data_IF_517393820552
#
_entry.id   IF_517393820552
#
_cell.length_a   1.000
_cell.length_b   1.000
_cell.length_c   1.000
_cell.angle_alpha   90.00
_cell.angle_beta   90.00
_cell.angle_gamma   90.00
#
_symmetry.space_group_name_H-M   'P 1'
#
loop_
_entity.id
_entity.type
_entity.pdbx_description
1 polymer ?
#
# COMPACT_ATOMS: atom_id res chain seq x y z
N UNK A 1 -30.81 -0.20 9.52
CA UNK A 1 -29.28 0.14 8.82
C UNK A 1 -28.98 0.01 7.38
N UNK A 2 -29.45 1.84 6.81
CA UNK A 2 -29.47 1.26 5.30
C UNK A 2 -27.59 1.49 4.65
N UNK A 3 -27.37 0.74 4.15
CA UNK A 3 -26.28 0.68 3.75
C UNK A 3 -26.25 0.78 1.72
N UNK A 4 -25.50 1.99 1.43
CA UNK A 4 -24.93 1.99 0.06
C UNK A 4 -23.65 1.77 -0.08
N UNK A 5 -22.86 1.17 -1.56
CA UNK A 5 -22.11 0.51 -1.73
C UNK A 5 -21.83 1.15 -3.44
N UNK A 6 -20.49 1.86 -2.84
CA UNK A 6 -20.38 2.23 -4.57
C UNK A 6 -18.88 1.75 -5.28
N UNK A 7 -18.77 1.27 -5.95
CA UNK A 7 -18.10 0.88 -6.96
C UNK A 7 -16.93 1.52 -7.73
N UNK A 8 -15.47 2.30 -7.14
CA UNK A 8 -14.97 3.52 -7.96
C UNK A 8 -14.52 2.65 -9.70
N UNK A 9 -14.42 1.24 -9.87
CA UNK A 9 -13.56 0.88 -10.77
C UNK A 9 -11.84 1.65 -11.08
N UNK A 10 -11.50 2.68 -9.93
CA UNK A 10 -10.48 3.96 -10.37
C UNK A 10 -9.09 3.51 -10.66
N UNK A 11 -8.60 1.88 -10.14
CA UNK A 11 -7.66 1.29 -10.42
C UNK A 11 -7.36 1.18 -12.41
N UNK A 12 -8.77 0.59 -12.84
CA UNK A 12 -8.67 0.65 -13.86
C UNK A 12 -9.04 1.71 -14.86
N UNK A 13 -9.45 3.21 -14.27
CA UNK A 13 -10.05 3.86 -15.29
C UNK A 13 -8.90 5.32 -14.26
N UNK A 14 -8.49 5.55 -14.61
CA UNK A 14 -7.38 6.31 -13.77
C UNK A 14 -7.43 8.10 -14.36
N UNK A 15 -7.63 8.34 -14.95
CA UNK A 15 -8.04 9.64 -15.92
C UNK A 15 -8.88 10.54 -15.74
N UNK A 16 -8.82 12.00 -14.82
CA UNK A 16 -9.60 12.60 -13.83
C UNK A 16 -10.71 13.01 -14.83
N UNK A 17 -10.89 12.90 -15.88
CA UNK A 17 -11.96 12.93 -16.29
C UNK A 17 -13.52 12.17 -15.91
N UNK A 18 -13.44 10.51 -15.77
CA UNK A 18 -13.72 9.81 -15.10
C UNK A 18 -13.54 9.81 -13.96
N UNK A 19 -12.49 10.59 -12.69
CA UNK A 19 -13.22 10.81 -11.31
C UNK A 19 -14.19 11.81 -11.46
N UNK A 20 -14.06 13.23 -12.51
CA UNK A 20 -15.20 13.99 -12.64
C UNK A 20 -16.76 13.63 -13.00
N UNK A 21 -16.76 12.35 -13.73
CA UNK A 21 -17.64 12.10 -13.86
C UNK A 21 -18.49 11.27 -12.66
N UNK A 22 -17.26 10.47 -11.93
CA UNK A 22 -18.13 9.56 -10.56
C UNK A 22 -18.97 10.82 -9.20
N UNK A 23 -17.84 11.93 -9.48
CA UNK A 23 -17.97 13.25 -8.90
C UNK A 23 -19.90 13.81 -9.19
N UNK A 24 -20.26 13.91 -10.38
CA UNK A 24 -21.31 14.19 -11.29
C UNK A 24 -22.29 13.15 -10.54
N UNK A 25 -22.05 11.90 -10.70
CA UNK A 25 -23.11 10.86 -10.32
C UNK A 25 -23.02 11.35 -9.33
N UNK A 26 -22.42 10.87 -8.12
CA UNK A 26 -22.69 11.29 -6.83
C UNK A 26 -23.78 12.32 -6.30
N UNK A 27 -23.09 13.25 -6.77
CA UNK A 27 -24.24 14.81 -6.50
C UNK A 27 -25.80 14.43 -6.68
N UNK A 28 -25.42 13.87 -7.94
CA UNK A 28 -26.51 13.97 -8.60
C UNK A 28 -27.65 12.73 -7.46
N UNK A 29 -27.08 11.66 -7.59
CA UNK A 29 -27.69 10.00 -7.31
C UNK A 29 -27.77 10.65 -5.30
N UNK A 30 -27.12 11.21 -4.67
CA UNK A 30 -27.19 11.50 -3.24
C UNK A 30 -27.56 12.64 -3.21
N UNK A 31 -28.00 13.76 -3.62
CA UNK A 31 -28.29 15.50 -3.33
C UNK A 31 -29.22 15.24 -2.02
N UNK A 32 -30.26 14.04 -2.11
CA UNK A 32 -31.26 14.39 -1.47
C UNK A 32 -30.59 13.39 0.36
N UNK A 33 -29.78 12.89 0.21
CA UNK A 33 -29.29 12.22 0.92
C UNK A 33 -28.17 12.51 2.03
N UNK A 34 -28.88 11.92 3.76
CA UNK A 34 -27.95 12.86 4.59
C UNK A 34 -27.22 11.23 4.85
N UNK A 35 -25.62 11.00 5.01
CA UNK A 35 -24.87 9.78 5.59
C UNK A 35 -24.22 10.09 7.05
N UNK A 36 -24.97 9.34 8.06
CA UNK A 36 -24.26 9.44 9.20
C UNK A 36 -22.83 9.00 9.09
N UNK A 37 -21.80 8.45 8.35
CA UNK A 37 -20.77 7.92 8.07
C UNK A 37 -20.10 7.83 6.85
N UNK A 38 -19.44 7.79 5.73
CA UNK A 38 -18.73 7.36 4.90
C UNK A 38 -17.54 6.59 5.31
N UNK A 39 -16.97 5.49 4.54
CA UNK A 39 -16.46 4.31 4.49
C UNK A 39 -15.61 4.80 3.04
N UNK A 40 -14.54 4.92 3.05
CA UNK A 40 -13.42 4.80 1.66
C UNK A 40 -12.42 3.93 2.07
N UNK A 41 -12.66 2.94 1.22
CA UNK A 41 -11.49 1.95 1.59
C UNK A 41 -10.49 2.12 0.00
N UNK A 42 -9.32 1.97 0.56
CA UNK A 42 -8.22 2.39 -0.90
C UNK A 42 -7.78 3.41 -1.39
N UNK A 43 -6.10 3.74 -1.30
CA UNK A 43 -6.10 4.96 -1.54
C UNK A 43 -6.42 6.42 -2.03
N UNK A 44 -7.39 5.75 -3.65
CA UNK A 44 -8.10 6.42 -4.81
C UNK A 44 -9.48 6.42 -3.76
N UNK A 45 -10.30 6.36 -2.72
CA UNK A 45 -11.53 6.19 -2.29
C UNK A 45 -10.96 7.40 -1.65
N UNK A 46 -10.12 7.31 -0.36
CA UNK A 46 -9.62 8.38 0.14
C UNK A 46 -9.19 9.56 -0.59
N UNK A 47 -8.48 9.64 -1.56
CA UNK A 47 -8.01 11.04 -2.33
C UNK A 47 -9.32 11.27 -2.89
N UNK A 48 -10.53 11.12 -3.11
CA UNK A 48 -11.29 11.21 -4.07
C UNK A 48 -12.17 11.49 -2.72
N UNK A 49 -12.54 11.32 -1.41
CA UNK A 49 -13.29 12.09 -0.49
C UNK A 49 -12.51 13.27 0.15
N UNK A 50 -11.14 13.23 0.23
CA UNK A 50 -10.72 14.08 0.58
C UNK A 50 -10.74 15.37 -0.38
N UNK A 51 -10.72 15.36 -1.87
CA UNK A 51 -10.97 16.34 -2.74
C UNK A 51 -12.27 17.37 -3.08
N UNK A 52 -13.29 16.33 -2.40
CA UNK A 52 -14.73 16.23 -3.10
C UNK A 52 -16.25 15.89 -1.61
N UNK A 53 -15.03 15.69 -0.32
CA UNK A 53 -16.26 15.60 0.96
C UNK A 53 -17.25 16.77 0.83
N UNK A 54 -16.74 18.24 1.03
CA UNK A 54 -17.23 19.28 1.46
C UNK A 54 -18.38 19.34 0.86
N UNK A 55 -18.19 19.08 -0.83
CA UNK A 55 -18.66 19.89 -1.55
C UNK A 55 -20.01 18.46 -1.79
N UNK A 56 -19.62 17.27 -2.07
CA UNK A 56 -20.83 15.98 -1.82
C UNK A 56 -21.71 15.81 -0.75
N UNK A 57 -20.84 15.52 0.51
CA UNK A 57 -21.25 15.04 1.77
C UNK A 57 -21.16 15.84 2.88
N UNK A 58 -21.48 17.28 2.89
CA UNK A 58 -20.56 18.71 3.58
C UNK A 58 -21.05 18.61 5.36
N UNK A 59 -20.14 18.06 5.95
CA UNK A 59 -19.97 17.59 7.40
C UNK A 59 -20.37 16.09 7.90
N UNK A 60 -20.38 15.37 6.93
CA UNK A 60 -20.33 14.10 7.56
C UNK A 60 -19.09 13.00 7.46
N UNK A 61 -19.58 12.45 8.88
CA UNK A 61 -17.75 11.68 9.28
C UNK A 61 -17.19 10.67 8.70
N UNK A 62 -15.84 10.92 8.22
CA UNK A 62 -15.31 9.88 7.64
C UNK A 62 -14.31 8.93 8.14
N UNK A 63 -14.80 7.45 7.86
CA UNK A 63 -13.59 6.76 8.54
C UNK A 63 -13.01 5.97 7.00
N UNK A 64 -11.70 6.28 6.91
CA UNK A 64 -10.65 5.25 5.83
C UNK A 64 -10.23 4.10 6.28
N UNK A 65 -10.10 3.35 5.45
CA UNK A 65 -9.32 2.39 5.56
C UNK A 65 -8.54 1.39 4.36
N UNK A 66 -7.44 0.66 4.77
CA UNK A 66 -6.81 0.83 3.16
C UNK A 66 -5.72 1.65 3.07
N UNK A 67 -5.51 2.95 3.75
CA UNK A 67 -4.86 3.74 2.94
C UNK A 67 -3.20 3.53 3.61
N UNK A 68 -2.60 3.51 1.94
CA UNK A 68 -1.12 2.84 1.77
C UNK A 68 -0.43 4.05 2.17
N UNK A 69 0.59 4.12 3.33
CA UNK A 69 1.65 5.54 3.81
C UNK A 69 1.57 6.50 4.44
N UNK A 70 0.22 6.36 4.85
CA UNK A 70 -0.83 7.50 5.75
C UNK A 70 0.19 8.07 6.55
N UNK A 71 0.34 9.46 6.32
CA UNK A 71 0.66 9.96 7.06
C UNK A 71 -0.12 11.39 7.56
N UNK A 72 -0.25 12.04 9.11
CA UNK A 72 -1.25 12.54 9.84
C UNK A 72 -1.01 14.17 8.84
N UNK A 73 -0.38 14.46 8.55
CA UNK A 73 -0.37 15.46 7.40
C UNK A 73 -1.43 15.74 6.17
N UNK A 74 -1.80 14.63 5.80
CA UNK A 74 -2.71 13.97 4.28
C UNK A 74 -4.15 14.42 5.14
N UNK A 75 -4.07 14.50 6.40
CA UNK A 75 -5.76 15.05 6.66
C UNK A 75 -5.61 15.92 8.40
N UNK A 76 -4.52 16.85 7.76
CA UNK A 76 -4.33 17.68 9.27
C UNK A 76 -5.44 19.41 8.94
N UNK A 77 -5.68 19.28 7.84
CA UNK A 77 -6.49 20.39 7.87
C UNK A 77 -8.01 20.07 7.48
N UNK A 78 -8.74 18.92 7.58
CA UNK A 78 -10.02 18.12 7.73
C UNK A 78 -9.93 17.62 9.42
N UNK A 79 -10.99 17.98 9.01
CA UNK A 79 -12.52 17.64 10.52
C UNK A 79 -13.27 16.55 10.11
N UNK A 80 -13.59 16.01 11.34
CA UNK A 80 -14.04 14.33 11.62
C UNK A 80 -14.19 13.30 10.81
N UNK A 81 -12.42 13.12 10.39
CA UNK A 81 -12.10 12.37 9.77
C UNK A 81 -11.02 11.59 10.52
N UNK A 82 -11.13 9.82 10.01
CA UNK A 82 -10.56 8.73 11.09
C UNK A 82 -10.31 7.84 10.15
N UNK A 83 -9.49 6.72 10.60
CA UNK A 83 -9.15 5.70 9.67
C UNK A 83 -8.65 4.07 9.88
N UNK A 84 -7.70 3.46 9.41
CA UNK A 84 -7.52 2.27 9.88
C UNK A 84 -6.50 2.26 8.59
N UNK A 85 -5.34 2.55 9.11
CA UNK A 85 -3.83 2.62 8.11
C UNK A 85 -3.42 0.70 7.55
N UNK A 86 -3.32 1.43 6.48
CA UNK A 86 -2.40 -0.25 5.90
C UNK A 86 -0.69 0.18 6.14
N UNK A 87 -0.45 -0.66 6.84
CA UNK A 87 1.37 -0.80 6.76
C UNK A 87 1.89 -1.93 6.73
N UNK A 88 3.18 -2.12 6.54
CA UNK A 88 4.06 -3.19 6.17
C UNK A 88 5.02 -3.23 7.44
N UNK A 89 4.64 -4.26 8.30
CA UNK A 89 5.54 -4.86 9.60
C UNK A 89 7.16 -5.37 9.41
N UNK A 90 8.01 -4.27 8.39
CA UNK A 90 9.24 -4.88 7.42
C UNK A 90 9.99 -4.74 8.60
N UNK A 91 10.44 -4.60 9.43
CA UNK A 91 11.30 -4.62 10.51
C UNK A 91 11.01 -5.72 11.42
N UNK A 92 9.70 -6.35 12.06
CA UNK A 92 8.83 -7.78 12.23
C UNK A 92 9.30 -8.53 11.50
N UNK A 93 9.42 -8.64 10.48
CA UNK A 93 9.49 -9.68 9.31
C UNK A 93 11.29 -10.08 9.35
N UNK A 94 11.77 -8.68 8.92
CA UNK A 94 13.26 -8.81 8.89
C UNK A 94 13.99 -9.73 10.39
N UNK A 95 13.28 -8.84 11.49
CA UNK A 95 13.96 -9.40 12.95
C UNK A 95 13.52 -11.43 13.16
N UNK A 96 12.44 -11.74 12.04
CA UNK A 96 11.64 -12.93 12.28
C UNK A 96 12.75 -13.99 11.77
N UNK A 97 12.72 -12.87 10.32
CA UNK A 97 14.04 -13.55 9.00
C UNK A 97 15.23 -14.15 10.11
N UNK A 98 15.48 -12.97 10.48
CA UNK A 98 17.07 -13.22 11.57
C UNK A 98 16.98 -14.33 12.39
N UNK A 99 16.29 -14.05 13.03
CA UNK A 99 15.86 -15.45 13.97
C UNK A 99 16.09 -17.05 13.58
N UNK A 100 15.64 -17.16 12.35
CA UNK A 100 15.28 -18.24 11.61
C UNK A 100 16.69 -18.74 10.95
N UNK A 101 17.58 -17.37 10.33
CA UNK A 101 18.24 -17.57 9.43
C UNK A 101 19.25 -16.24 10.13
N UNK A 102 19.91 -16.92 11.27
CA UNK A 102 20.91 -15.84 12.04
C UNK A 102 22.39 -15.21 11.20
N UNK A 103 22.38 -16.19 10.22
CA UNK A 103 24.22 -15.60 9.20
C UNK A 103 23.57 -14.69 7.88
N UNK A 104 22.01 -14.20 8.04
CA UNK A 104 21.99 -13.52 6.56
C UNK A 104 22.56 -12.07 6.89
N UNK A 105 23.13 -11.77 6.01
CA UNK A 105 23.95 -10.55 5.45
C UNK A 105 23.34 -9.68 4.31
N UNK A 106 22.95 -10.54 3.37
CA UNK A 106 22.07 -10.12 2.76
C UNK A 106 20.19 -9.88 2.17
N UNK A 107 19.67 -8.57 1.34
CA UNK A 107 18.41 -9.01 1.68
C UNK A 107 18.01 -8.21 0.48
N UNK A 108 18.15 -8.81 -0.76
CA UNK A 108 17.42 -8.24 -2.06
C UNK A 108 15.64 -8.28 -1.68
N UNK A 109 15.42 -6.93 -2.42
CA UNK A 109 14.22 -6.37 -2.27
C UNK A 109 13.50 -6.66 -3.40
N UNK A 110 12.82 -7.23 -4.30
CA UNK A 110 11.88 -6.86 -5.18
C UNK A 110 10.64 -6.44 -5.23
N UNK A 111 10.78 -5.17 -6.18
CA UNK A 111 9.88 -3.98 -6.50
C UNK A 111 9.96 -3.51 -7.85
N UNK A 112 8.67 -3.09 -8.36
CA UNK A 112 8.47 -2.74 -9.83
C UNK A 112 9.27 -1.26 -9.67
N UNK A 113 8.95 -0.51 -11.06
CA UNK A 113 9.29 0.99 -10.88
C UNK A 113 7.87 1.87 -10.35
N UNK A 114 6.74 0.82 -10.00
CA UNK A 114 5.94 1.90 -10.00
C UNK A 114 5.77 3.02 -8.60
N UNK A 115 4.29 4.16 -8.58
CA UNK A 115 4.65 4.94 -7.50
C UNK A 115 4.75 4.26 -5.93
N UNK A 116 4.16 2.97 -5.87
CA UNK A 116 4.00 2.35 -5.00
C UNK A 116 5.08 1.22 -4.68
N UNK A 117 5.98 0.61 -5.68
CA UNK A 117 7.36 0.46 -5.86
C UNK A 117 8.49 1.69 -4.75
N UNK A 118 8.51 2.81 -5.21
CA UNK A 118 9.01 3.73 -5.21
C UNK A 118 8.59 4.33 -3.47
N UNK A 119 7.37 3.89 -3.11
CA UNK A 119 7.34 4.36 -1.88
C UNK A 119 7.64 2.94 -0.63
N UNK A 120 8.05 2.03 -0.91
CA UNK A 120 8.10 0.72 -0.52
C UNK A 120 9.37 1.26 -0.25
N UNK A 121 10.32 1.46 -1.18
CA UNK A 121 11.76 1.54 -1.10
C UNK A 121 12.24 2.65 -0.10
N UNK A 122 11.28 4.07 -0.51
CA UNK A 122 11.48 4.76 1.03
C UNK A 122 11.38 4.09 2.15
N UNK A 123 10.44 3.46 2.56
CA UNK A 123 10.06 3.03 3.79
C UNK A 123 10.88 1.95 4.18
N UNK A 124 11.42 0.82 3.47
CA UNK A 124 12.55 0.26 3.37
C UNK A 124 13.70 0.97 3.92
N UNK A 125 14.44 2.13 3.32
CA UNK A 125 15.45 2.55 4.08
C UNK A 125 15.74 3.25 4.91
N UNK A 126 14.53 3.81 5.50
CA UNK A 126 14.26 4.27 6.84
C UNK A 126 14.40 3.03 7.68
N UNK A 127 13.91 1.77 7.57
CA UNK A 127 14.53 0.50 8.61
C UNK A 127 15.45 0.26 8.12
N UNK A 128 15.89 -0.07 7.18
CA UNK A 128 17.39 -0.80 6.86
C UNK A 128 18.45 -0.01 7.98
N UNK A 129 18.16 1.17 8.03
CA UNK A 129 19.12 2.60 8.87
C UNK A 129 19.56 1.37 10.44
N UNK A 130 18.31 0.96 10.93
CA UNK A 130 18.49 0.00 12.03
C UNK A 130 19.36 -1.64 12.04
N UNK A 131 19.44 -1.57 10.82
CA UNK A 131 20.09 -2.98 10.88
C UNK A 131 21.67 -2.67 10.17
N UNK A 132 22.10 -1.28 9.86
CA UNK A 132 23.43 -0.78 9.47
C UNK A 132 24.57 -2.04 10.12
N UNK A 133 25.32 -2.30 8.97
CA UNK A 133 26.62 -3.20 9.52
C UNK A 133 26.59 -4.61 10.05
N UNK A 134 24.89 -5.22 9.97
CA UNK A 134 24.26 -6.41 10.06
C UNK A 134 23.67 -6.70 8.67
N UNK A 135 22.84 -6.15 8.02
CA UNK A 135 22.00 -6.44 6.46
C UNK A 135 22.56 -5.04 5.83
N UNK A 136 22.72 -5.62 4.37
CA UNK A 136 23.33 -4.99 3.10
C UNK A 136 21.83 -5.64 2.29
N UNK A 137 21.50 -3.98 1.50
CA UNK A 137 20.18 -4.48 0.98
C UNK A 137 20.13 -3.80 -0.47
N UNK A 138 19.87 -4.54 -1.58
CA UNK A 138 19.91 -4.70 -3.09
C UNK A 138 18.32 -4.37 -3.08
N UNK A 139 18.44 -3.95 -4.36
CA UNK A 139 16.44 -3.56 -4.71
C UNK A 139 16.76 -3.92 -6.08
N UNK A 140 15.80 -4.83 -6.76
CA UNK A 140 15.42 -4.80 -7.87
C UNK A 140 14.68 -4.90 -8.70
N UNK A 141 14.44 -3.38 -9.24
CA UNK A 141 13.20 -2.25 -9.41
C UNK A 141 13.20 -2.15 -10.91
N UNK A 142 13.86 -2.49 -11.70
CA UNK A 142 13.98 -2.60 -13.23
C UNK A 142 13.89 -3.67 -14.14
N UNK A 143 13.33 -4.57 -13.83
CA UNK A 143 13.58 -6.18 -14.48
C UNK A 143 12.78 -6.19 -15.01
N UNK A 144 12.98 -6.75 -16.08
CA UNK A 144 12.08 -7.96 -17.03
C UNK A 144 12.06 -9.67 -16.34
N UNK A 145 10.89 -10.33 -16.32
CA UNK A 145 10.70 -11.09 -14.88
C UNK A 145 12.13 -12.47 -15.43
N UNK A 146 12.25 -12.72 -16.69
CA UNK A 146 12.85 -13.51 -16.86
C UNK A 146 14.59 -13.17 -16.26
N UNK A 147 14.91 -11.37 -16.93
CA UNK A 147 16.16 -11.13 -15.78
C UNK A 147 15.94 -11.12 -14.24
N UNK A 148 14.97 -10.98 -13.89
CA UNK A 148 14.73 -11.05 -12.52
C UNK A 148 14.69 -12.75 -11.74
N UNK A 149 13.97 -13.65 -12.71
CA UNK A 149 14.25 -15.28 -12.45
C UNK A 149 16.18 -15.45 -12.76
N UNK A 150 16.64 -14.85 -13.56
CA UNK A 150 18.15 -14.86 -14.02
C UNK A 150 19.13 -14.40 -12.41
N UNK A 151 18.65 -13.30 -12.23
CA UNK A 151 19.60 -12.70 -10.95
C UNK A 151 19.05 -13.60 -9.52
N UNK A 152 17.65 -13.99 -9.34
CA UNK A 152 17.43 -14.33 -8.30
C UNK A 152 18.25 -15.83 -8.21
N UNK A 153 18.25 -16.75 -8.91
CA UNK A 153 18.98 -17.85 -9.25
C UNK A 153 20.93 -17.49 -9.02
N UNK A 154 21.27 -16.41 -8.90
CA UNK A 154 22.80 -15.95 -8.54
C UNK A 154 22.97 -15.88 -7.13
N UNK A 155 21.77 -15.53 -6.12
CA UNK A 155 21.65 -15.02 -4.82
C UNK A 155 22.78 -16.60 -3.95
N UNK A 156 23.21 -15.69 -2.99
CA UNK A 156 23.33 -16.69 -1.71
C UNK A 156 22.63 -17.56 -0.79
N UNK A 157 22.94 -18.40 -0.48
CA UNK A 157 22.04 -18.97 0.54
C UNK A 157 22.28 -17.94 1.46
N UNK A 158 22.81 -17.52 2.12
CA UNK A 158 23.07 -16.53 3.18
C UNK A 158 22.85 -14.95 2.78
N UNK A 159 21.27 -15.29 1.38
CA UNK A 159 20.15 -14.58 1.83
C UNK A 159 19.00 -14.31 1.93
N UNK A 160 18.24 -13.42 1.84
CA UNK A 160 16.66 -13.64 1.80
C UNK A 160 16.29 -12.51 0.50
N UNK A 161 15.11 -12.86 -0.06
CA UNK A 161 14.32 -12.25 -0.48
C UNK A 161 13.15 -11.76 -0.16
N UNK A 162 13.28 -10.19 0.19
CA UNK A 162 11.65 -9.47 0.49
C UNK A 162 11.27 -9.10 -0.81
N UNK A 163 9.78 -9.51 -0.95
CA UNK A 163 9.25 -9.39 -2.22
C UNK A 163 7.81 -8.50 -1.95
N UNK A 164 8.40 -7.21 -2.27
CA UNK A 164 7.39 -6.18 -1.55
C UNK A 164 6.19 -6.27 -2.77
N UNK A 165 6.53 -5.55 -3.89
CA UNK A 165 5.40 -5.55 -4.82
C UNK A 165 5.70 -5.28 -6.02
N UNK A 166 5.63 -6.77 -6.94
CA UNK A 166 6.49 -6.52 -8.45
C UNK A 166 4.83 -6.94 -9.41
N UNK A 167 4.03 -6.10 -9.84
CA UNK A 167 2.85 -6.34 -10.61
C UNK A 167 3.34 -5.62 -12.04
N UNK A 168 4.11 -5.38 -12.33
CA UNK A 168 4.47 -5.05 -13.74
C UNK A 168 5.77 -5.03 -13.84
N UNK A 169 6.29 -5.81 -14.68
CA UNK A 169 7.74 -5.54 -15.54
C UNK A 169 8.18 -4.52 -16.16
N UNK A 170 9.51 -4.33 -16.49
CA UNK A 170 10.12 -3.08 -17.71
C UNK A 170 9.25 -3.17 -18.86
N UNK A 171 8.70 -4.29 -19.43
CA UNK A 171 8.05 -4.28 -20.80
C UNK A 171 6.99 -3.97 -20.87
N UNK A 172 5.74 -3.53 -19.31
CA UNK A 172 4.61 -3.21 -19.21
C UNK A 172 4.14 -4.44 -19.19
N UNK A 173 4.36 -5.61 -18.64
CA UNK A 173 3.85 -6.74 -18.59
C UNK A 173 3.32 -7.58 -17.12
N UNK A 174 2.27 -7.30 -16.92
CA UNK A 174 1.70 -7.57 -15.37
C UNK A 174 1.62 -9.07 -15.23
N UNK A 175 1.81 -8.98 -13.92
CA UNK A 175 2.18 -9.84 -12.96
C UNK A 175 0.89 -10.45 -11.66
N UNK A 176 0.39 -10.79 -11.40
CA UNK A 176 -0.13 -11.11 -10.08
C UNK A 176 0.73 -11.34 -9.09
N UNK A 177 0.60 -11.15 -7.28
CA UNK A 177 1.64 -11.59 -6.72
C UNK A 177 1.42 -13.11 -6.68
N UNK A 178 0.84 -14.29 -6.82
CA UNK A 178 1.03 -15.27 -7.02
C UNK A 178 1.71 -15.52 -8.80
N UNK A 179 1.36 -15.22 -9.65
CA UNK A 179 2.86 -15.39 -10.74
C UNK A 179 3.50 -14.75 -10.34
N UNK A 180 4.19 -13.95 -9.82
CA UNK A 180 5.31 -13.70 -9.19
C UNK A 180 6.21 -14.50 -8.30
N UNK A 181 5.56 -14.91 -7.13
CA UNK A 181 6.08 -16.09 -6.42
C UNK A 181 6.58 -17.08 -7.49
N UNK A 182 5.25 -17.54 -8.61
CA UNK A 182 5.27 -18.84 -9.01
C UNK A 182 6.76 -19.03 -10.16
N UNK A 183 6.95 -17.68 -10.60
CA UNK A 183 8.42 -17.21 -11.53
C UNK A 183 9.33 -16.97 -10.46
N UNK A 184 9.33 -16.44 -9.42
CA UNK A 184 11.00 -15.92 -8.84
C UNK A 184 11.43 -17.31 -7.85
N UNK A 185 10.10 -18.05 -7.21
CA UNK A 185 10.72 -19.17 -6.18
C UNK A 185 11.53 -20.48 -6.62
N UNK A 186 11.21 -21.05 -8.14
CA UNK A 186 11.79 -21.79 -8.90
C UNK A 186 12.94 -21.96 -9.00
N UNK A 187 13.30 -20.56 -9.27
CA UNK A 187 15.05 -20.11 -10.18
C UNK A 187 15.16 -19.75 -8.90
N UNK A 188 14.73 -19.12 -7.34
CA UNK A 188 15.57 -18.32 -6.35
C UNK A 188 16.72 -19.77 -5.59
N UNK A 189 17.77 -19.14 -5.55
CA UNK A 189 18.84 -20.34 -5.02
C UNK A 189 19.13 -19.93 -3.34
N UNK A 190 18.14 -18.77 -3.51
CA UNK A 190 18.12 -18.60 -1.82
C UNK A 190 17.04 -19.14 -1.60
N UNK A 191 16.89 -19.93 -0.05
CA UNK A 191 16.11 -20.67 0.39
C UNK A 191 15.01 -20.05 1.27
N UNK A 192 14.57 -18.71 1.59
CA UNK A 192 14.10 -18.07 1.66
C UNK A 192 13.26 -16.76 1.10
N UNK A 193 11.92 -17.00 0.64
CA UNK A 193 10.85 -15.24 -0.02
C UNK A 193 10.05 -15.35 1.28
N UNK A 194 10.30 -13.43 2.06
CA UNK A 194 9.74 -13.15 2.73
C UNK A 194 8.53 -12.13 1.96
N UNK A 195 7.45 -12.81 2.07
CA UNK A 195 6.52 -12.09 1.37
C UNK A 195 5.56 -11.40 2.75
N UNK A 196 5.37 -9.77 2.74
CA UNK A 196 4.62 -9.24 3.33
C UNK A 196 3.41 -9.05 3.46
N UNK A 197 2.51 -9.18 4.27
CA UNK A 197 1.08 -9.34 4.41
C UNK A 197 0.99 -7.88 4.88
N UNK A 198 -0.17 -7.01 4.16
CA UNK A 198 -0.70 -5.64 5.32
C UNK A 198 -0.97 -6.16 6.34
N UNK A 199 -0.69 -4.98 7.26
CA UNK A 199 -1.32 -4.87 8.86
C UNK A 199 -2.05 -3.79 9.09
N UNK A 200 -3.27 -4.03 9.05
CA UNK A 200 -3.62 -2.68 9.74
C UNK A 200 -4.05 -2.34 10.69
N UNK A 201 -3.88 -1.32 11.56
CA UNK A 201 -3.75 -0.19 12.08
C UNK A 201 -4.55 0.78 12.41
N UNK A 202 -5.88 0.74 13.92
CA UNK A 202 -6.11 1.99 14.00
C UNK A 202 -5.54 3.16 13.98
N UNK A 203 -5.79 4.59 13.09
CA UNK A 203 -5.30 5.83 13.64
C UNK A 203 -6.39 6.30 14.19
N UNK A 204 -5.97 6.95 15.57
CA UNK A 204 -6.37 8.00 16.47
C UNK A 204 -6.16 9.00 16.44
N UNK A 205 -7.33 9.73 15.62
CA UNK A 205 -7.45 11.21 15.79
C UNK A 205 -8.49 11.43 17.52
N UNK A 206 -7.83 12.55 17.81
CA UNK A 206 -9.05 13.22 18.97
C UNK A 206 -10.48 13.55 18.42
N UNK A 207 -11.25 12.55 18.69
CA UNK A 207 -12.56 12.86 18.22
C UNK A 207 -13.29 13.28 19.54
N UNK A 208 -13.24 14.57 19.67
CA UNK A 208 -13.95 15.25 20.94
C UNK A 208 -13.88 17.28 20.55
N UNK A 209 -15.25 17.21 19.49
CA UNK A 209 -16.01 17.87 20.30
C UNK A 209 -17.19 18.02 19.06
N UNK A 210 -18.38 18.38 19.63
CA UNK A 210 -19.30 18.59 18.71
C UNK A 210 -20.28 17.81 18.79
N UNK A 211 -20.46 16.74 20.11
CA UNK A 211 -22.30 16.44 20.63
C UNK A 211 -22.21 16.71 21.79
N UNK A 212 -22.81 17.87 21.89
CA UNK A 212 -23.43 18.78 23.08
C UNK A 212 -23.47 20.22 23.38
N UNK A 213 -24.63 20.55 22.18
CA UNK A 213 -25.60 22.11 23.16
C UNK A 213 -27.33 21.47 22.27
#
# INVERSE_FOLDING_TARGET
>A
MNLHVEYMDSKRFTEEEYVMTLHSLYARKYRDTRFDVIICSDDNAFKFIHDHRDTLFPGTPVIFCGVNYFSPDMIQDMTGITGVVETFDIKGTLDAALMLLPDTKEVYVINDASLTGEANKMVINQVAAGYAGRLNFTFLEDYTMEELQAEVSTLSEESIILLMTFNQDRTGRDYSCLECLNCIYPNANCAHICHLGALYRPWHSRWHAHQRA
#
